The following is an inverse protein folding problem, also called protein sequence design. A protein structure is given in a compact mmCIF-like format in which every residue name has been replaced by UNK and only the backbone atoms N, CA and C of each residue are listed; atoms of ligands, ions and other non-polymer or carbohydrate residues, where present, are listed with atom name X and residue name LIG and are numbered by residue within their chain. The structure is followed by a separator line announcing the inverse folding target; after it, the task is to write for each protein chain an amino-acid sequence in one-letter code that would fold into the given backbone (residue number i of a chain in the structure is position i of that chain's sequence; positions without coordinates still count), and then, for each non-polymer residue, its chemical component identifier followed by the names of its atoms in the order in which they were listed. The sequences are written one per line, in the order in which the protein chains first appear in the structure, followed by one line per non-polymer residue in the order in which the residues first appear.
data_IF_963305688676
#
_entry.id   IF_963305688676
#
_cell.length_a   1.000
_cell.length_b   1.000
_cell.length_c   1.000
_cell.angle_alpha   90.00
_cell.angle_beta   90.00
_cell.angle_gamma   90.00
#
_symmetry.space_group_name_H-M   'P 1'
#
loop_
_entity.id
_entity.type
_entity.pdbx_description
1 polymer ?
#
# COMPACT_ATOMS: atom_id res chain seq x y z
N UNK A 1 -9.52 -19.07 -6.15
CA UNK A 1 -8.56 -19.14 -5.85
C UNK A 1 -8.35 -17.98 -5.18
N UNK A 2 -8.65 -17.73 -3.72
CA UNK A 2 -8.14 -16.14 -2.91
C UNK A 2 -6.89 -15.97 -3.02
N UNK A 3 -6.21 -14.92 -3.66
CA UNK A 3 -4.90 -14.07 -3.86
C UNK A 3 -4.88 -13.71 -2.25
N UNK A 4 -3.86 -13.98 -1.46
CA UNK A 4 -3.57 -13.52 -0.39
C UNK A 4 -2.83 -12.13 -0.56
N UNK A 5 -2.32 -10.74 0.30
CA UNK A 5 -1.67 -10.47 0.40
C UNK A 5 -0.72 -10.55 1.80
N UNK A 6 0.93 -10.44 1.76
CA UNK A 6 1.57 -9.89 2.76
C UNK A 6 2.60 -8.40 2.40
N UNK A 7 2.36 -8.07 3.71
CA UNK A 7 3.27 -7.16 4.37
C UNK A 7 4.36 -7.50 4.23
N UNK A 8 5.19 -7.12 3.45
CA UNK A 8 7.09 -6.78 3.85
C UNK A 8 7.02 -5.85 5.44
N UNK A 9 8.25 -6.13 5.78
CA UNK A 9 8.67 -5.38 7.21
C UNK A 9 8.53 -3.99 6.67
N UNK A 10 8.83 -3.07 5.78
CA UNK A 10 8.89 -1.73 5.57
C UNK A 10 7.44 -1.31 5.22
N UNK A 11 6.35 -2.46 4.48
CA UNK A 11 5.17 -1.84 4.44
C UNK A 11 4.19 -1.67 5.88
N UNK A 12 4.75 -2.88 6.47
CA UNK A 12 4.22 -2.90 8.13
C UNK A 12 4.57 -1.66 8.75
N UNK A 13 5.78 -1.47 9.28
CA UNK A 13 6.12 -0.20 9.89
C UNK A 13 5.51 1.35 9.15
N UNK A 14 5.24 1.21 7.69
CA UNK A 14 4.80 2.38 6.84
C UNK A 14 3.20 2.34 7.40
N UNK A 15 2.60 1.17 7.19
CA UNK A 15 1.14 1.59 7.78
C UNK A 15 1.08 1.64 9.17
N UNK A 16 1.65 1.09 10.61
CA UNK A 16 1.91 1.39 11.55
C UNK A 16 2.48 3.49 12.01
N UNK A 17 3.11 3.82 11.24
CA UNK A 17 3.68 5.16 11.18
C UNK A 17 2.38 6.06 10.51
N UNK A 18 1.58 5.48 9.70
CA UNK A 18 0.34 6.00 8.88
C UNK A 18 -0.71 6.27 10.12
N UNK A 19 -1.09 5.19 10.81
CA UNK A 19 -1.87 5.07 12.00
C UNK A 19 -1.44 6.02 12.93
N UNK A 20 -0.37 5.96 13.26
CA UNK A 20 -0.03 6.85 14.43
C UNK A 20 -0.03 8.81 14.01
N UNK A 21 0.53 8.76 12.93
CA UNK A 21 0.13 10.08 12.50
C UNK A 21 -0.92 10.81 12.27
N UNK A 22 -1.87 10.17 11.66
CA UNK A 22 -3.37 10.25 11.40
C UNK A 22 -3.72 10.36 12.45
N UNK A 23 -3.97 9.33 14.05
CA UNK A 23 -4.00 9.48 15.41
C UNK A 23 -3.61 10.99 15.80
N UNK A 24 -2.23 11.28 16.07
CA UNK A 24 -1.68 12.54 16.69
C UNK A 24 -2.43 13.07 15.75
N UNK A 25 -2.79 13.99 14.39
CA UNK A 25 -2.78 14.68 14.04
C UNK A 25 -5.10 15.19 13.53
N UNK A 26 -5.24 13.98 13.66
CA UNK A 26 -6.51 13.75 13.79
C UNK A 26 -7.45 13.38 14.18
N UNK A 27 -6.93 12.60 15.53
CA UNK A 27 -7.69 11.69 16.15
C UNK A 27 -8.35 10.28 16.04
N UNK A 28 -8.28 9.39 16.72
CA UNK A 28 -8.79 8.13 16.92
C UNK A 28 -9.48 7.65 15.50
N UNK A 29 -10.53 8.19 15.26
CA UNK A 29 -11.88 8.05 14.71
C UNK A 29 -11.39 7.96 12.95
N UNK A 30 -10.66 8.94 12.82
CA UNK A 30 -9.95 9.29 11.64
C UNK A 30 -8.90 8.74 11.53
N UNK A 31 -8.00 7.90 11.89
CA UNK A 31 -7.03 6.78 11.74
C UNK A 31 -7.56 5.61 11.90
N UNK A 32 -8.35 5.13 12.20
CA UNK A 32 -9.45 3.50 12.24
C UNK A 32 -10.00 3.93 10.85
N UNK A 33 -10.57 5.08 10.60
CA UNK A 33 -11.19 4.84 8.97
C UNK A 33 -10.39 4.53 7.91
N UNK A 34 -9.17 5.89 7.73
CA UNK A 34 -8.16 5.75 7.24
C UNK A 34 -7.31 4.78 6.91
N UNK A 35 -6.73 3.49 7.73
CA UNK A 35 -5.99 2.41 8.16
C UNK A 35 -7.00 1.40 7.49
N UNK A 36 -8.35 1.50 8.02
CA UNK A 36 -9.32 0.65 7.48
C UNK A 36 -9.54 0.68 6.05
N UNK A 37 -9.55 1.70 5.42
CA UNK A 37 -9.66 2.18 3.98
C UNK A 37 -8.50 1.91 3.29
N UNK A 38 -6.42 1.48 3.99
CA UNK A 38 -6.01 0.58 3.29
C UNK A 38 -5.98 -0.79 2.78
N UNK A 39 -6.53 -1.47 4.19
CA UNK A 39 -6.88 -2.68 4.38
C UNK A 39 -7.58 -3.04 3.06
N UNK A 40 -9.25 -2.35 3.30
CA UNK A 40 -9.59 -2.87 2.03
C UNK A 40 -9.05 -2.47 0.42
N UNK A 41 -8.29 -1.91 0.60
CA UNK A 41 -7.77 -1.13 -0.41
C UNK A 41 -6.81 -2.30 -0.81
N UNK A 42 -6.13 -3.27 0.01
CA UNK A 42 -4.87 -4.46 -0.26
C UNK A 42 -6.15 -5.31 -0.30
N UNK A 43 -6.90 -5.48 0.05
CA UNK A 43 -8.16 -6.54 -0.34
C UNK A 43 -8.54 -6.45 -2.11
N UNK A 44 -9.12 -5.39 -2.11
CA UNK A 44 -9.05 -4.93 -4.00
C UNK A 44 -8.20 -5.19 -4.63
N UNK A 45 -6.88 -4.94 -3.98
CA UNK A 45 -5.25 -5.28 -4.80
C UNK A 45 -5.57 -6.89 -4.92
N UNK A 46 -5.93 -7.72 -4.13
CA UNK A 46 -5.57 -9.36 -4.23
C UNK A 46 -6.76 -9.75 -5.18
N UNK A 47 -7.83 -9.33 -4.92
CA UNK A 47 -9.01 -9.65 -5.83
C UNK A 47 -8.91 -9.09 -6.93
N UNK A 48 -7.94 -7.99 -7.85
CA UNK A 48 -7.87 -7.30 -8.95
C UNK A 48 -6.62 -6.59 -8.93
N UNK A 49 -5.21 -8.11 -9.18
CA UNK A 49 -3.83 -7.80 -8.99
C UNK A 49 -3.45 -6.94 -9.90
N UNK A 50 -3.90 -6.22 -11.23
CA UNK A 50 -4.22 -5.45 -12.51
C UNK A 50 -4.69 -4.56 -12.38
N UNK A 51 -5.26 -3.67 -11.31
CA UNK A 51 -5.92 -2.35 -10.68
C UNK A 51 -4.88 -0.74 -11.15
N UNK A 52 -3.54 -1.31 -9.92
CA UNK A 52 -2.62 -0.68 -10.13
C UNK A 52 -1.93 -1.19 -11.31
N UNK A 53 -1.45 1.03 -11.27
CA UNK A 53 -0.02 1.32 -12.45
C UNK A 53 1.24 0.65 -12.77
N UNK A 54 1.20 -0.37 -13.39
CA UNK A 54 2.74 -1.02 -13.36
C UNK A 54 3.47 -0.07 -13.82
N UNK A 55 4.51 -0.11 -13.22
CA UNK A 55 5.42 1.03 -12.65
C UNK A 55 6.93 -0.23 -13.75
N UNK A 56 6.75 -0.80 -14.33
CA UNK A 56 8.04 -1.22 -15.24
C UNK A 56 9.30 -0.64 -15.72
N UNK A 57 8.84 0.85 -15.91
CA UNK A 57 9.92 2.01 -16.23
C UNK A 57 10.91 2.18 -14.99
N UNK A 58 10.68 1.97 -14.01
CA UNK A 58 11.26 2.10 -13.13
C UNK A 58 11.53 0.78 -12.06
N UNK A 59 10.92 -0.02 -11.72
CA UNK A 59 10.92 -1.77 -11.90
C UNK A 59 10.17 -2.48 -12.09
N UNK A 60 10.72 -3.53 -13.19
CA UNK A 60 10.21 -4.54 -13.77
C UNK A 60 9.46 -5.30 -12.60
N UNK A 61 8.03 -5.72 -12.86
CA UNK A 61 7.01 -6.13 -12.16
C UNK A 61 6.59 -5.76 -11.14
N UNK A 62 6.63 -4.66 -10.69
CA UNK A 62 6.22 -3.87 -9.96
C UNK A 62 4.91 -3.02 -10.01
N UNK A 63 4.26 -2.83 -9.56
CA UNK A 63 2.73 -1.87 -9.36
C UNK A 63 2.40 -0.73 -8.63
N UNK A 64 1.85 0.21 -8.89
CA UNK A 64 1.17 1.41 -7.71
C UNK A 64 -0.22 1.24 -7.91
N UNK A 65 -0.77 1.54 -6.55
CA UNK A 65 -2.27 1.79 -6.31
C UNK A 65 -2.38 3.01 -5.33
N UNK A 66 -3.40 4.30 -5.80
CA UNK A 66 -2.94 5.42 -5.09
C UNK A 66 -4.19 5.34 -4.06
N UNK A 67 -4.21 5.54 -2.99
CA UNK A 67 -5.54 5.16 -2.11
C UNK A 67 -5.20 6.93 -0.94
N UNK A 68 -6.09 7.83 -1.20
CA UNK A 68 -6.00 9.43 -0.85
C UNK A 68 -4.35 9.49 -0.81
N UNK A 69 -4.22 10.03 0.47
CA UNK A 69 -2.72 10.60 0.49
C UNK A 69 -1.49 9.71 0.35
N UNK A 70 -2.09 8.58 -0.13
CA UNK A 70 -0.85 7.19 -0.37
C UNK A 70 -0.48 6.66 -1.42
N UNK A 71 0.56 5.85 -1.41
CA UNK A 71 0.50 5.07 -2.73
C UNK A 71 0.95 3.68 -2.32
N UNK A 72 0.77 2.65 -2.64
CA UNK A 72 0.56 1.27 -1.90
C UNK A 72 1.29 1.19 -3.43
N UNK A 73 2.57 0.52 -3.07
CA UNK A 73 3.39 -0.37 -3.67
C UNK A 73 3.93 -1.78 -3.50
N UNK A 74 3.27 -2.54 -4.87
CA UNK A 74 3.30 -3.90 -4.42
C UNK A 74 3.96 -4.24 -5.89
N UNK A 75 4.21 -5.97 -5.54
CA UNK A 75 4.18 -7.09 -6.80
C UNK A 75 3.24 -8.03 -6.81
N UNK A 76 3.41 -8.77 -8.13
CA UNK A 76 2.65 -10.03 -8.28
C UNK A 76 4.02 -11.18 -7.86
N UNK A 77 3.70 -12.66 -7.09
CA UNK A 77 4.51 -13.23 -6.88
C UNK A 77 3.65 -14.54 -6.90
N UNK A 78 3.63 -15.66 -7.73
CA UNK A 78 3.14 -16.50 -7.79
C UNK A 78 1.59 -16.06 -7.57
N UNK A 79 0.91 -16.62 -6.32
CA UNK A 79 -0.35 -16.12 -6.37
C UNK A 79 -0.53 -15.78 -4.93
N UNK A 80 0.21 -14.66 -5.00
CA UNK A 80 0.44 -13.73 -3.61
C UNK A 80 0.65 -12.17 -4.10
N UNK A 81 -0.21 -11.27 -3.53
CA UNK A 81 0.34 -9.83 -3.78
C UNK A 81 1.33 -9.53 -2.20
N UNK A 82 2.19 -9.04 -2.84
CA UNK A 82 3.61 -8.63 -1.98
C UNK A 82 3.43 -7.24 -1.36
N UNK A 83 2.51 -6.72 -0.71
CA UNK A 83 3.33 -5.42 -0.06
C UNK A 83 4.30 -4.69 0.35
N UNK A 84 5.12 -3.86 -0.70
CA UNK A 84 6.45 -3.49 -0.36
C UNK A 84 6.29 -2.09 0.20
N UNK A 85 5.66 -1.23 0.22
CA UNK A 85 5.87 -0.19 0.62
C UNK A 85 4.45 0.39 0.77
N UNK A 86 3.81 1.47 1.66
CA UNK A 86 3.13 2.21 1.61
C UNK A 86 3.29 3.94 2.14
N UNK A 87 3.40 4.36 0.53
CA UNK A 87 4.27 5.90 1.15
C UNK A 87 3.27 6.87 0.61
N UNK A 88 3.37 8.43 1.33
CA UNK A 88 2.57 9.57 1.18
C UNK A 88 3.02 10.25 -0.39
N UNK A 89 2.01 10.27 -0.67
CA UNK A 89 2.26 10.39 -2.17
C UNK A 89 2.63 12.23 -2.78
N UNK A 90 3.37 12.72 -1.91
CA UNK A 90 3.87 14.17 -1.86
C UNK A 90 5.35 13.75 -1.72
N UNK A 91 6.18 12.80 -1.81
CA UNK A 91 6.88 12.10 -1.75
C UNK A 91 7.92 11.80 -2.73
N UNK A 92 9.03 12.23 -3.43
CA UNK A 92 9.48 11.53 -4.89
C UNK A 92 9.94 10.17 -4.16
N UNK A 93 9.06 8.83 -4.69
CA UNK A 93 9.43 7.93 -4.17
C UNK A 93 10.36 7.14 -4.80
N UNK A 94 10.85 7.42 -5.96
CA UNK A 94 11.81 6.85 -6.63
C UNK A 94 12.82 5.78 -5.94
N UNK A 95 13.32 6.77 -4.91
CA UNK A 95 14.87 6.33 -4.15
C UNK A 95 14.59 4.95 -3.62
N UNK A 96 12.93 4.92 -3.03
CA UNK A 96 12.80 3.13 -1.98
C UNK A 96 11.46 2.33 -2.12
N UNK A 97 11.52 2.14 -3.33
CA UNK A 97 10.72 1.07 -4.10
C UNK A 97 11.73 -0.01 -4.40
#
# INVERSE_FOLDING_TARGET
MRVNYRLLPKAESDYFSIYAYTYENFGEQQAEKYTRGLLDSFTLITEHPHIGRSINDIRTGYFRHAYEGHVIYYKLKQNEVLIIRVLANRQDHQKYI
#
